data_IF_714102148663
#
_entry.id   IF_714102148663
#
_cell.length_a   1.000
_cell.length_b   1.000
_cell.length_c   1.000
_cell.angle_alpha   90.00
_cell.angle_beta   90.00
_cell.angle_gamma   90.00
#
_symmetry.space_group_name_H-M   'P 1'
#
loop_
_entity.id
_entity.type
_entity.pdbx_description
1 polymer ?
#
# COMPACT_ATOMS: atom_id res chain seq x y z
N UNK A 1 45.59 -6.03 -27.04
CA UNK A 1 44.52 -6.68 -27.73
C UNK A 1 43.66 -7.37 -27.29
N UNK A 2 44.39 -8.75 -26.13
CA UNK A 2 44.47 -9.92 -25.96
C UNK A 2 43.56 -9.45 -24.50
N UNK A 3 43.73 -8.75 -23.62
CA UNK A 3 43.55 -8.15 -22.09
C UNK A 3 42.12 -7.70 -21.82
N UNK A 4 41.51 -6.98 -23.03
CA UNK A 4 40.02 -6.85 -23.11
C UNK A 4 39.09 -7.80 -22.96
N UNK A 5 39.21 -9.06 -23.89
CA UNK A 5 38.18 -10.04 -23.80
C UNK A 5 39.02 -10.96 -22.43
N UNK A 6 39.46 -10.93 -21.65
CA UNK A 6 39.95 -11.82 -20.63
C UNK A 6 38.96 -11.06 -19.20
N UNK A 7 38.73 -10.01 -19.34
CA UNK A 7 38.01 -9.14 -18.43
C UNK A 7 36.67 -9.54 -18.33
N UNK A 8 36.04 -10.00 -19.62
CA UNK A 8 35.10 -10.15 -19.81
C UNK A 8 34.73 -11.85 -19.49
N UNK A 9 34.30 -12.21 -18.49
CA UNK A 9 34.32 -14.24 -18.67
C UNK A 9 32.72 -14.26 -18.66
N UNK A 10 32.67 -14.18 -20.51
CA UNK A 10 31.19 -14.51 -20.99
C UNK A 10 30.96 -15.92 -20.59
N UNK A 11 31.64 -16.87 -20.26
CA UNK A 11 30.98 -18.16 -19.94
C UNK A 11 30.34 -18.44 -18.02
N UNK A 12 31.03 -17.05 -17.46
CA UNK A 12 30.33 -16.93 -15.68
C UNK A 12 29.15 -16.02 -16.17
N UNK A 13 28.85 -15.35 -17.40
CA UNK A 13 28.18 -14.43 -17.63
C UNK A 13 26.61 -14.76 -18.21
N UNK A 14 27.34 -15.72 -19.15
CA UNK A 14 26.46 -16.46 -20.49
C UNK A 14 25.67 -17.96 -19.68
N UNK A 15 26.68 -18.46 -19.07
CA UNK A 15 26.01 -19.83 -18.00
C UNK A 15 24.95 -19.28 -16.90
N UNK A 16 24.10 -19.43 -17.11
CA UNK A 16 23.31 -19.38 -16.34
C UNK A 16 23.38 -19.85 -14.69
N UNK A 17 23.72 -18.97 -13.96
CA UNK A 17 24.21 -19.40 -12.17
C UNK A 17 22.77 -20.33 -11.84
N UNK A 18 22.83 -21.55 -11.76
CA UNK A 18 22.13 -22.58 -11.63
C UNK A 18 20.98 -22.65 -10.15
N UNK A 19 21.38 -21.30 -9.77
CA UNK A 19 20.82 -20.89 -8.58
C UNK A 19 20.18 -19.38 -8.78
N UNK A 20 20.48 -18.71 -9.89
CA UNK A 20 19.45 -17.33 -10.28
C UNK A 20 18.37 -18.12 -10.92
N UNK A 21 17.50 -18.37 -10.57
CA UNK A 21 16.22 -18.51 -11.50
C UNK A 21 15.75 -17.48 -12.74
N UNK A 22 16.16 -17.80 -13.90
CA UNK A 22 15.58 -17.29 -14.58
C UNK A 22 14.24 -17.09 -15.07
N UNK A 23 13.45 -16.36 -14.49
CA UNK A 23 11.70 -15.91 -14.81
C UNK A 23 10.80 -16.13 -13.58
N UNK A 24 11.17 -16.37 -12.25
CA UNK A 24 10.90 -16.37 -11.28
C UNK A 24 10.71 -14.66 -10.34
N UNK A 25 10.05 -13.75 -11.00
CA UNK A 25 8.93 -12.69 -10.67
C UNK A 25 8.08 -13.85 -9.71
N UNK A 26 8.08 -13.95 -8.53
CA UNK A 26 7.92 -14.64 -7.54
C UNK A 26 6.09 -13.87 -7.28
N UNK A 27 6.37 -12.73 -6.91
CA UNK A 27 5.64 -11.20 -7.11
C UNK A 27 4.19 -11.58 -7.64
N UNK A 28 4.36 -12.44 -9.06
CA UNK A 28 2.68 -12.13 -9.34
C UNK A 28 2.28 -13.92 -9.12
N UNK A 29 3.08 -14.79 -9.56
CA UNK A 29 2.87 -16.65 -8.90
C UNK A 29 1.84 -16.63 -7.86
N UNK A 30 1.51 -16.33 -6.83
CA UNK A 30 0.79 -16.34 -5.62
C UNK A 30 -0.29 -15.70 -5.84
N UNK A 31 -1.32 -16.39 -5.25
CA UNK A 31 -2.17 -15.48 -4.30
C UNK A 31 -1.93 -14.66 -3.41
N UNK A 32 -1.35 -14.67 -2.59
CA UNK A 32 -0.31 -14.08 -1.74
C UNK A 32 0.42 -12.89 -2.38
N UNK A 33 0.84 -13.04 -3.31
CA UNK A 33 1.61 -11.88 -3.39
C UNK A 33 0.77 -10.65 -4.40
N UNK A 34 -0.24 -11.00 -5.33
CA UNK A 34 -1.28 -10.03 -5.87
C UNK A 34 -2.22 -9.55 -4.72
N UNK A 35 -2.83 -10.21 -3.48
CA UNK A 35 -2.79 -9.56 -2.18
C UNK A 35 -2.53 -8.51 -1.95
N UNK A 36 -0.72 -8.65 -1.88
CA UNK A 36 0.30 -8.17 -1.26
C UNK A 36 0.01 -6.42 -2.43
N UNK A 37 0.43 -6.53 -3.42
CA UNK A 37 0.42 -4.79 -4.14
C UNK A 37 -1.05 -4.56 -4.18
N UNK A 38 -1.90 -5.35 -3.92
CA UNK A 38 -3.49 -4.30 -3.67
C UNK A 38 -3.66 -4.17 -2.54
N UNK A 39 -3.24 -4.89 -1.13
CA UNK A 39 -3.13 -4.33 0.09
C UNK A 39 -2.63 -2.58 0.15
N UNK A 40 -1.16 -3.13 -0.65
CA UNK A 40 -0.18 -1.85 -0.38
C UNK A 40 -0.62 -0.81 -1.23
N UNK A 41 -1.19 -1.05 -2.21
CA UNK A 41 -2.29 0.21 -3.27
C UNK A 41 -3.09 0.59 -2.20
N UNK A 42 -4.36 0.05 -1.70
CA UNK A 42 -5.16 0.78 -1.18
C UNK A 42 -4.85 1.20 0.19
N UNK A 43 -4.06 0.56 0.94
CA UNK A 43 -3.54 1.90 2.38
C UNK A 43 -3.45 3.04 1.72
N UNK A 44 -2.20 3.25 0.21
CA UNK A 44 -1.91 4.38 -0.24
C UNK A 44 -3.20 4.98 -0.09
N UNK A 45 -3.75 4.48 -1.22
CA UNK A 45 -5.31 5.50 -1.92
C UNK A 45 -5.80 5.51 -0.67
N UNK A 46 -6.41 4.52 0.44
CA UNK A 46 -6.63 5.22 1.91
C UNK A 46 -6.66 6.37 2.75
N UNK A 47 -5.15 6.32 2.45
CA UNK A 47 -4.67 7.61 3.55
C UNK A 47 -4.75 8.43 3.03
N UNK A 48 -4.81 8.58 1.46
CA UNK A 48 -4.91 10.17 0.51
C UNK A 48 -6.48 10.19 0.97
N UNK A 49 -7.43 9.24 0.48
CA UNK A 49 -8.52 9.93 0.45
C UNK A 49 -9.16 10.19 2.06
N UNK A 50 -8.33 9.13 3.37
CA UNK A 50 -9.03 10.35 4.69
C UNK A 50 -8.81 11.32 4.42
N UNK A 51 -7.27 11.86 3.93
CA UNK A 51 -6.57 13.18 3.92
C UNK A 51 -7.69 14.45 3.49
N UNK A 52 -8.18 14.31 2.41
CA UNK A 52 -9.17 14.53 1.40
C UNK A 52 -10.79 15.09 2.60
N UNK A 53 -11.06 13.17 3.04
CA UNK A 53 -12.07 13.55 3.58
C UNK A 53 -12.18 14.21 4.93
N UNK A 54 -11.17 14.40 6.11
CA UNK A 54 -10.71 15.47 6.62
C UNK A 54 -10.81 16.64 6.83
N UNK A 55 -10.01 17.21 5.45
CA UNK A 55 -9.71 17.92 4.78
C UNK A 55 -10.99 18.97 4.53
N UNK A 56 -11.84 18.43 3.66
CA UNK A 56 -12.92 18.92 3.07
C UNK A 56 -14.61 18.90 4.18
N UNK A 57 -14.47 17.49 5.01
CA UNK A 57 -14.83 17.40 6.00
C UNK A 57 -14.91 18.74 7.00
N UNK A 58 -13.68 18.72 7.87
CA UNK A 58 -13.44 20.10 8.69
C UNK A 58 -13.47 21.38 8.26
N UNK A 59 -13.28 21.90 6.88
CA UNK A 59 -13.58 22.85 5.99
C UNK A 59 -14.95 23.05 6.75
N UNK A 60 -15.81 22.26 6.14
CA UNK A 60 -17.61 22.04 5.55
C UNK A 60 -18.21 22.97 6.96
N UNK A 61 -17.52 21.95 8.37
CA UNK A 61 -17.80 21.88 9.50
C UNK A 61 -17.70 23.27 9.95
N UNK A 62 -16.11 23.82 10.06
CA UNK A 62 -16.13 25.24 10.07
C UNK A 62 -16.42 26.39 9.18
N UNK A 63 -16.89 26.48 8.13
CA UNK A 63 -17.97 27.73 7.04
C UNK A 63 -19.15 27.20 7.33
N UNK A 64 -19.63 26.41 7.68
CA UNK A 64 -21.22 25.88 7.90
C UNK A 64 -21.48 26.42 9.48
N UNK A 65 -20.14 26.59 10.50
CA UNK A 65 -20.51 27.08 11.78
C UNK A 65 -21.05 28.58 11.97
N UNK A 66 -19.54 29.14 11.01
CA UNK A 66 -19.47 30.72 10.83
C UNK A 66 -20.87 31.38 9.71
N UNK A 67 -20.71 30.43 8.80
CA UNK A 67 -22.33 31.11 7.80
C UNK A 67 -23.53 30.49 8.41
N UNK A 68 -23.70 30.00 9.39
CA UNK A 68 -25.40 29.59 10.20
C UNK A 68 -25.54 29.02 9.02
N UNK A 69 -25.12 27.92 8.33
CA UNK A 69 -25.58 26.77 7.22
C UNK A 69 -25.35 25.19 8.42
N UNK A 70 -26.59 24.88 9.09
CA UNK A 70 -26.53 23.79 9.17
C UNK A 70 -26.26 22.46 8.92
N UNK A 71 -27.12 22.24 7.72
CA UNK A 71 -26.74 21.37 6.78
C UNK A 71 -25.32 20.80 5.83
N UNK A 72 -24.30 21.91 6.06
CA UNK A 72 -22.94 21.82 5.43
C UNK A 72 -22.23 21.77 6.86
N UNK A 73 -22.48 21.86 7.76
CA UNK A 73 -22.54 21.78 9.13
C UNK A 73 -22.58 20.04 9.40
N UNK A 74 -23.49 20.03 9.29
CA UNK A 74 -23.95 18.44 9.48
C UNK A 74 -23.41 17.26 8.66
N UNK A 75 -23.38 17.95 7.14
CA UNK A 75 -22.32 17.44 6.33
C UNK A 75 -20.67 16.91 6.21
N UNK A 76 -20.36 18.00 6.86
CA UNK A 76 -19.01 17.71 7.07
C UNK A 76 -18.76 17.24 8.39
N UNK A 77 -19.72 16.94 9.33
CA UNK A 77 -19.30 15.92 10.50
C UNK A 77 -19.60 14.35 9.98
N UNK A 78 -20.50 14.03 9.26
CA UNK A 78 -20.83 13.00 8.78
C UNK A 78 -19.13 12.44 7.78
N UNK A 79 -18.68 13.70 7.15
CA UNK A 79 -17.65 13.39 6.14
C UNK A 79 -16.64 13.03 7.57
N UNK A 80 -15.97 13.50 8.43
CA UNK A 80 -15.14 13.38 9.10
C UNK A 80 -15.75 12.30 10.28
N UNK A 81 -16.61 11.79 10.69
CA UNK A 81 -17.16 10.57 10.85
C UNK A 81 -17.06 9.88 10.28
N UNK A 82 -17.10 9.43 9.34
CA UNK A 82 -17.15 8.06 7.91
C UNK A 82 -15.33 8.33 8.14
N UNK A 83 -14.69 8.91 7.71
CA UNK A 83 -13.10 9.39 7.66
C UNK A 83 -13.00 8.60 8.56
N UNK A 84 -12.60 8.98 9.97
CA UNK A 84 -12.67 8.05 11.43
C UNK A 84 -13.22 6.56 11.59
N UNK A 85 -13.95 6.49 11.05
CA UNK A 85 -14.62 5.06 10.74
C UNK A 85 -13.59 3.86 9.43
N UNK A 86 -13.73 4.51 9.03
CA UNK A 86 -12.82 3.82 7.69
C UNK A 86 -11.50 4.06 8.80
N UNK A 87 -10.87 4.56 8.58
CA UNK A 87 -9.78 4.85 9.40
C UNK A 87 -9.23 3.60 10.58
N UNK A 88 -10.83 3.48 11.01
CA UNK A 88 -10.57 2.68 12.05
C UNK A 88 -10.35 1.14 11.67
N UNK A 89 -10.89 0.91 10.55
CA UNK A 89 -11.16 -0.37 9.78
C UNK A 89 -9.85 -0.82 9.58
N UNK A 90 -9.14 0.03 8.77
CA UNK A 90 -8.14 0.21 8.06
C UNK A 90 -6.56 -0.19 9.09
N UNK A 91 -6.72 0.60 10.22
CA UNK A 91 -6.01 -0.03 11.16
C UNK A 91 -6.29 -1.21 11.88
N UNK A 92 -7.40 -1.46 11.75
CA UNK A 92 -7.61 -2.90 12.78
C UNK A 92 -7.38 -4.05 11.50
N UNK A 93 -7.35 -3.52 10.28
CA UNK A 93 -7.10 -4.67 8.91
C UNK A 93 -5.74 -4.65 9.21
N UNK A 94 -4.99 -3.74 9.50
CA UNK A 94 -3.02 -3.81 9.97
C UNK A 94 -3.00 -4.55 10.57
N UNK A 95 -3.67 -4.94 11.56
CA UNK A 95 -3.20 -5.82 13.30
C UNK A 95 -3.58 -7.48 12.34
N UNK A 96 -4.51 -7.89 11.50
CA UNK A 96 -5.00 -8.46 10.95
C UNK A 96 -3.75 -9.53 9.89
N UNK A 97 -3.49 -8.47 9.12
CA UNK A 97 -2.15 -8.76 8.32
C UNK A 97 -1.22 -9.28 8.84
N UNK A 98 -0.70 -8.29 10.24
CA UNK A 98 0.59 -8.83 10.93
C UNK A 98 0.09 -10.54 11.45
N UNK A 99 -0.49 -10.67 11.93
CA UNK A 99 -0.85 -12.56 12.76
C UNK A 99 -0.96 -13.55 11.43
N UNK A 100 -1.22 -12.77 10.54
CA UNK A 100 -1.58 -13.29 9.14
C UNK A 100 0.18 -13.95 8.83
N UNK A 101 0.69 -12.74 8.78
CA UNK A 101 2.37 -12.84 8.30
C UNK A 101 3.22 -13.46 9.06
N UNK A 102 2.50 -13.52 10.92
CA UNK A 102 3.86 -14.50 11.93
C UNK A 102 3.01 -15.91 11.21
N UNK A 103 1.78 -16.17 11.45
CA UNK A 103 1.27 -17.32 10.96
C UNK A 103 1.44 -18.25 9.56
N UNK A 104 1.92 -17.46 8.26
CA UNK A 104 1.89 -17.77 7.22
C UNK A 104 3.60 -18.13 7.00
N UNK A 105 4.53 -17.43 7.69
CA UNK A 105 5.73 -16.69 7.38
C UNK A 105 5.51 -15.80 5.73
N UNK A 106 4.98 -15.53 4.73
CA UNK A 106 4.70 -14.83 4.25
C UNK A 106 4.91 -13.33 3.95
N UNK A 107 5.59 -12.43 3.81
CA UNK A 107 5.68 -11.45 3.81
C UNK A 107 4.75 -10.53 2.82
N UNK A 108 3.73 -9.83 3.50
CA UNK A 108 2.31 -9.34 2.85
C UNK A 108 2.42 -7.79 2.57
N UNK A 109 3.22 -7.01 3.32
CA UNK A 109 3.23 -5.76 3.92
C UNK A 109 4.57 -5.22 3.33
N UNK A 110 5.22 -5.77 2.68
CA UNK A 110 6.59 -5.83 1.84
C UNK A 110 7.72 -5.62 3.34
N UNK A 111 9.25 -5.84 3.15
CA UNK A 111 10.02 -5.30 3.56
C UNK A 111 10.22 -3.94 3.76
#
# INVERSE_FOLDING_TARGET
MSDLLSAVNIGDELLLKPSVPIGRVTEYQSLGGLVSIFLKNAFILAGVLLFFLLLFGGLGIIMGAGGGDPKKTSQGQQAVTSALVGFGIIFASYWIIQIIQIVTGLNILGK
#
